data_IF_261418010945
#
_entry.id   IF_261418010945
#
_cell.length_a   1.000
_cell.length_b   1.000
_cell.length_c   1.000
_cell.angle_alpha   90.00
_cell.angle_beta   90.00
_cell.angle_gamma   90.00
#
_symmetry.space_group_name_H-M   'P 1'
#
loop_
_entity.id
_entity.type
_entity.pdbx_description
1 polymer ?
#
# COMPACT_ATOMS: atom_id res chain seq x y z
N UNK A 1 24.31 2.85 -11.00
CA UNK A 1 23.92 3.19 -12.15
C UNK A 1 22.78 3.80 -11.99
N UNK A 2 22.20 4.59 -13.20
CA UNK A 2 20.89 5.22 -13.30
C UNK A 2 19.90 4.55 -13.17
N UNK A 3 18.80 4.75 -12.42
CA UNK A 3 17.45 3.48 -12.62
C UNK A 3 16.85 3.96 -13.48
N UNK A 4 16.31 3.00 -13.95
CA UNK A 4 15.29 4.06 -15.54
C UNK A 4 13.68 3.05 -15.34
N UNK A 5 13.27 3.28 -15.57
CA UNK A 5 11.81 2.32 -15.40
C UNK A 5 12.28 1.40 -16.77
N UNK A 6 11.38 0.24 -16.96
CA UNK A 6 11.22 -0.24 -17.80
C UNK A 6 10.43 -1.43 -17.29
N UNK A 7 9.97 -2.32 -18.46
CA UNK A 7 8.92 -3.35 -18.08
C UNK A 7 9.18 -4.08 -16.91
N UNK A 8 10.47 -4.70 -17.06
CA UNK A 8 11.11 -5.69 -15.92
C UNK A 8 11.24 -5.22 -14.71
N UNK A 9 11.30 -3.89 -13.66
CA UNK A 9 11.57 -2.80 -12.64
C UNK A 9 9.71 -2.71 -12.99
N UNK A 10 8.85 -2.97 -13.58
CA UNK A 10 7.16 -2.26 -13.26
C UNK A 10 6.57 -3.94 -12.91
N UNK A 11 7.22 -5.01 -13.62
CA UNK A 11 6.55 -6.46 -13.32
C UNK A 11 7.21 -6.35 -11.94
N UNK A 12 8.43 -6.80 -11.72
CA UNK A 12 8.94 -6.80 -10.34
C UNK A 12 7.90 -5.60 -9.06
N UNK A 13 7.96 -4.67 -9.45
CA UNK A 13 7.20 -3.80 -8.65
C UNK A 13 5.76 -4.05 -8.48
N UNK A 14 4.70 -4.07 -9.14
CA UNK A 14 3.38 -5.21 -9.57
C UNK A 14 3.53 -6.57 -8.85
N UNK A 15 4.43 -7.05 -8.79
CA UNK A 15 4.07 -8.63 -8.33
C UNK A 15 4.96 -8.33 -6.96
N UNK A 16 5.39 -7.20 -6.43
CA UNK A 16 5.80 -7.58 -5.01
C UNK A 16 4.17 -6.38 -4.58
N UNK A 17 3.81 -6.00 -4.80
CA UNK A 17 2.68 -5.23 -4.54
C UNK A 17 1.28 -6.32 -4.36
N UNK A 18 1.25 -7.52 -5.43
CA UNK A 18 0.32 -8.54 -5.13
C UNK A 18 0.97 -9.51 -4.24
N UNK A 19 2.37 -9.72 -3.71
CA UNK A 19 2.29 -10.93 -2.59
C UNK A 19 2.33 -9.82 -1.73
N UNK A 20 2.59 -8.88 -1.54
CA UNK A 20 2.07 -8.05 -0.37
C UNK A 20 0.70 -8.08 -0.13
N UNK A 21 -0.14 -7.67 -0.96
CA UNK A 21 -1.31 -7.80 -0.73
C UNK A 21 -1.98 -9.18 -0.04
N UNK A 22 -1.69 -10.40 -0.81
CA UNK A 22 -1.50 -11.76 -0.41
C UNK A 22 -1.19 -11.94 1.22
N UNK A 23 0.05 -11.04 1.30
CA UNK A 23 0.48 -11.47 2.93
C UNK A 23 -0.06 -10.63 3.76
N UNK A 24 -0.96 -9.50 3.55
CA UNK A 24 -2.00 -9.05 4.60
C UNK A 24 -3.18 -9.54 4.85
N UNK A 25 -3.65 -10.52 3.55
CA UNK A 25 -5.15 -11.43 3.83
C UNK A 25 -4.42 -12.76 4.45
N UNK A 26 -3.35 -13.01 4.33
CA UNK A 26 -2.18 -14.53 4.98
C UNK A 26 -2.46 -13.94 7.04
N UNK A 27 -2.18 -12.68 7.19
CA UNK A 27 -1.32 -11.99 8.13
C UNK A 27 -2.73 -11.89 9.28
N UNK A 28 -4.13 -11.37 8.32
CA UNK A 28 -5.17 -11.55 8.72
C UNK A 28 -5.97 -12.37 9.41
N UNK A 29 -5.76 -13.63 8.59
CA UNK A 29 -6.41 -15.22 8.87
C UNK A 29 -5.59 -15.91 10.42
N UNK A 30 -4.37 -14.93 10.52
CA UNK A 30 -4.35 -15.36 12.09
C UNK A 30 -4.88 -14.80 13.09
N UNK A 31 -5.82 -13.87 13.06
CA UNK A 31 -6.02 -13.62 14.56
C UNK A 31 -7.78 -13.38 14.00
N UNK A 32 -8.69 -13.42 15.31
CA UNK A 32 -9.84 -13.69 15.28
C UNK A 32 -10.19 -11.91 15.02
N UNK A 33 -11.34 -12.01 14.16
CA UNK A 33 -11.88 -11.26 12.81
C UNK A 33 -13.15 -11.46 12.75
N UNK A 34 -14.53 -10.49 12.63
CA UNK A 34 -15.85 -10.57 12.05
C UNK A 34 -15.67 -10.26 10.91
N UNK A 35 -14.88 -9.77 9.93
CA UNK A 35 -14.29 -9.55 8.65
C UNK A 35 -14.54 -10.55 7.73
N UNK A 36 -14.88 -10.97 6.79
CA UNK A 36 -14.65 -11.99 5.78
C UNK A 36 -13.38 -11.26 4.74
N UNK A 37 -12.39 -11.98 4.68
CA UNK A 37 -11.37 -11.62 4.36
C UNK A 37 -11.07 -12.76 3.30
N UNK A 38 -11.31 -12.43 1.64
CA UNK A 38 -11.09 -13.68 0.50
C UNK A 38 -10.31 -12.69 -0.72
N UNK A 39 -9.38 -13.80 -1.21
CA UNK A 39 -8.76 -13.29 -2.74
C UNK A 39 -9.28 -14.41 -3.52
N UNK A 40 -8.94 -13.50 -5.06
CA UNK A 40 -9.16 -14.20 -6.04
C UNK A 40 -8.10 -13.65 -6.97
N UNK A 41 -6.80 -15.20 -7.29
CA UNK A 41 -6.36 -15.03 -7.86
C UNK A 41 -6.38 -15.59 -9.72
N UNK A 42 -6.56 -14.74 -10.53
CA UNK A 42 -6.69 -14.72 -12.10
C UNK A 42 -5.83 -14.16 -12.96
N UNK A 43 -4.55 -15.44 -13.51
CA UNK A 43 -3.58 -14.82 -14.15
C UNK A 43 -2.80 -14.42 -13.55
N UNK A 44 -2.16 -13.46 -13.99
CA UNK A 44 -1.17 -12.36 -13.10
C UNK A 44 -1.69 -11.69 -12.28
N UNK A 45 -3.08 -11.56 -11.93
CA UNK A 45 -4.28 -11.10 -11.16
C UNK A 45 -4.37 -11.37 -9.95
N UNK A 46 -4.63 -10.13 -8.59
CA UNK A 46 -5.09 -10.66 -7.08
C UNK A 46 -6.25 -9.71 -7.36
N UNK A 47 -7.09 -9.94 -6.89
CA UNK A 47 -8.40 -9.20 -6.44
C UNK A 47 -8.98 -9.55 -5.03
N UNK A 48 -7.99 -8.71 -4.32
CA UNK A 48 -8.67 -9.00 -2.91
C UNK A 48 -9.75 -8.38 -2.30
N UNK A 49 -10.32 -9.17 -1.45
CA UNK A 49 -11.98 -8.11 -0.46
C UNK A 49 -10.84 -8.35 0.68
N UNK A 50 -11.15 -7.21 1.95
CA UNK A 50 -11.03 -6.84 2.99
C UNK A 50 -11.90 -6.60 4.06
N UNK A 51 -13.75 -6.44 3.63
CA UNK A 51 -14.45 -6.09 4.05
C UNK A 51 -14.90 -5.01 3.69
N UNK A 52 -16.51 -4.60 3.83
CA UNK A 52 -17.40 -3.26 3.12
C UNK A 52 -16.13 -1.89 3.07
N UNK A 53 -16.09 -1.53 2.16
CA UNK A 53 -15.44 -0.47 2.01
C UNK A 53 -13.47 0.14 2.18
N UNK A 54 -13.00 -1.39 2.59
CA UNK A 54 -11.44 -1.29 2.53
C UNK A 54 -11.17 -0.76 1.69
N UNK A 55 -10.25 0.18 2.31
CA UNK A 55 -9.19 0.78 1.18
C UNK A 55 -8.60 0.27 0.05
N UNK A 56 -8.29 -1.13 0.11
CA UNK A 56 -7.22 -2.32 -0.19
C UNK A 56 -8.51 -2.92 -0.73
N UNK A 57 -9.49 -2.84 -1.40
CA UNK A 57 -10.76 -3.52 -1.47
C UNK A 57 -10.55 -3.54 -3.74
N UNK A 58 -9.44 -3.98 -4.23
CA UNK A 58 -8.74 -3.70 -5.47
C UNK A 58 -8.17 -5.03 -6.29
N UNK A 59 -8.50 -4.77 -7.75
CA UNK A 59 -7.52 -5.55 -8.14
C UNK A 59 -6.00 -4.82 -8.77
N UNK A 60 -5.03 -5.84 -8.31
CA UNK A 60 -3.70 -5.54 -8.59
C UNK A 60 -2.89 -6.46 -9.83
N UNK A 61 -1.61 -6.07 -10.23
CA UNK A 61 -0.80 -6.63 -11.23
C UNK A 61 -1.63 -7.49 -12.76
N UNK A 62 -2.80 -6.64 -12.96
CA UNK A 62 -3.49 -7.43 -14.16
C UNK A 62 -2.52 -7.04 -15.35
N UNK A 63 -2.08 -8.06 -16.31
CA UNK A 63 -1.92 -7.14 -17.73
C UNK A 63 -0.21 -7.23 -17.63
N UNK A 64 0.26 -7.23 -16.84
CA UNK A 64 2.07 -7.45 -16.47
C UNK A 64 2.54 -8.26 -17.53
N UNK A 65 1.97 -9.47 -17.20
CA UNK A 65 2.81 -10.55 -18.17
C UNK A 65 1.93 -11.11 -19.55
N UNK A 66 0.93 -11.23 -19.00
CA UNK A 66 -0.03 -11.60 -20.30
C UNK A 66 -1.55 -10.69 -20.99
N UNK A 67 -1.77 -11.03 -22.25
CA UNK A 67 -2.87 -9.62 -22.41
C UNK A 67 -3.94 -10.08 -21.64
N UNK A 68 -4.98 -9.44 -21.28
CA UNK A 68 -6.46 -9.58 -20.97
C UNK A 68 -7.66 -9.76 -20.76
N UNK A 69 -8.06 -11.13 -20.95
CA UNK A 69 -9.11 -11.40 -21.90
C UNK A 69 -10.66 -11.44 -20.99
N UNK A 70 -11.37 -10.90 -21.99
CA UNK A 70 -12.99 -10.95 -21.09
C UNK A 70 -13.31 -11.87 -19.87
N UNK A 71 -12.93 -13.13 -20.30
CA UNK A 71 -13.11 -14.16 -19.14
C UNK A 71 -12.38 -13.80 -17.69
N UNK A 72 -11.18 -13.29 -17.79
CA UNK A 72 -10.42 -13.03 -17.06
C UNK A 72 -11.20 -11.82 -15.95
N UNK A 73 -11.84 -10.70 -16.66
CA UNK A 73 -12.44 -9.53 -16.07
C UNK A 73 -13.88 -9.69 -15.37
N UNK A 74 -14.72 -10.71 -16.24
CA UNK A 74 -15.81 -11.28 -16.18
C UNK A 74 -15.82 -12.10 -14.31
N UNK A 75 -14.96 -12.89 -14.19
CA UNK A 75 -14.36 -13.80 -12.87
C UNK A 75 -14.52 -12.68 -11.81
N UNK A 76 -13.16 -11.18 -12.52
CA UNK A 76 -13.12 -10.74 -11.45
C UNK A 76 -14.52 -9.45 -10.89
N UNK A 77 -15.41 -9.52 -12.30
CA UNK A 77 -16.16 -8.67 -11.12
C UNK A 77 -17.44 -9.53 -10.87
N UNK A 78 -17.47 -11.08 -11.25
CA UNK A 78 -18.52 -11.77 -10.21
C UNK A 78 -17.75 -11.53 -8.64
N UNK A 79 -16.57 -11.67 -8.81
CA UNK A 79 -15.89 -12.20 -7.05
C UNK A 79 -16.26 -10.86 -6.48
N UNK A 80 -16.47 -9.49 -7.11
CA UNK A 80 -16.86 -8.23 -6.01
C UNK A 80 -18.32 -8.26 -5.94
N UNK A 81 -19.15 -9.11 -7.27
CA UNK A 81 -20.52 -8.82 -6.84
C UNK A 81 -21.22 -9.31 -5.82
N UNK A 82 -20.44 -10.80 -5.64
CA UNK A 82 -20.56 -11.65 -4.65
C UNK A 82 -20.57 -10.96 -3.43
N UNK A 83 -19.96 -9.58 -3.03
CA UNK A 83 -20.10 -9.11 -1.55
C UNK A 83 -20.50 -7.68 -2.05
N UNK A 84 -21.46 -7.57 -3.29
CA UNK A 84 -21.83 -6.05 -3.15
C UNK A 84 -21.12 -5.37 -3.19
N UNK A 85 -20.07 -5.06 -3.87
CA UNK A 85 -18.89 -4.18 -4.26
C UNK A 85 -18.26 -3.78 -5.45
N UNK A 86 -18.38 -2.44 -5.58
CA UNK A 86 -17.63 -2.19 -6.94
C UNK A 86 -15.96 -2.87 -7.13
N UNK A 87 -16.45 -2.96 -8.57
CA UNK A 87 -14.85 -3.64 -9.21
C UNK A 87 -13.87 -2.29 -9.24
N UNK A 88 -12.68 -2.38 -8.35
CA UNK A 88 -11.33 -1.58 -8.33
C UNK A 88 -10.53 -2.06 -8.96
N UNK A 89 -9.84 -1.30 -9.93
CA UNK A 89 -8.55 -2.15 -10.69
C UNK A 89 -7.68 -1.18 -10.90
N UNK A 90 -6.36 -1.15 -10.27
CA UNK A 90 -4.98 -0.64 -10.82
C UNK A 90 -4.39 -0.80 -11.75
N UNK A 91 -4.34 0.11 -12.84
CA UNK A 91 -3.45 -0.61 -13.66
C UNK A 91 -2.23 0.64 -13.63
N UNK A 92 -1.61 -0.21 -14.39
CA UNK A 92 0.06 0.32 -14.41
C UNK A 92 -0.09 0.50 -15.67
N UNK A 93 0.79 1.97 -16.19
CA UNK A 93 0.88 2.07 -17.58
C UNK A 93 1.91 1.26 -18.37
N UNK A 94 2.77 0.74 -18.16
CA UNK A 94 3.32 -0.47 -18.50
C UNK A 94 2.31 -2.00 -18.43
N UNK A 95 1.87 -1.93 -18.30
CA UNK A 95 0.17 -3.11 -18.72
C UNK A 95 0.11 -3.18 -20.18
N UNK A 96 -0.17 -4.53 -20.79
CA UNK A 96 -0.59 -5.00 -21.85
C UNK A 96 -1.62 -4.27 -22.35
N UNK A 97 -1.83 -3.31 -23.85
CA UNK A 97 -2.95 -2.67 -23.73
C UNK A 97 -4.44 -3.11 -24.29
N UNK A 98 -3.75 -4.80 -24.32
CA UNK A 98 -5.71 -5.24 -24.15
C UNK A 98 -6.67 -5.10 -22.48
N UNK A 99 -5.69 -4.54 -21.61
CA UNK A 99 -6.19 -3.80 -20.72
C UNK A 99 -6.93 -2.99 -20.63
N UNK A 100 -6.75 -2.25 -20.98
CA UNK A 100 -7.14 -0.91 -21.36
C UNK A 100 -8.37 -0.59 -22.37
N UNK A 101 -8.05 -1.33 -23.33
CA UNK A 101 -9.02 -2.04 -24.40
C UNK A 101 -10.43 -2.36 -23.80
N UNK A 102 -9.94 -3.29 -22.88
CA UNK A 102 -11.13 -4.21 -22.55
C UNK A 102 -12.05 -3.46 -21.53
N UNK A 103 -11.15 -2.90 -20.16
CA UNK A 103 -11.73 -2.17 -19.72
C UNK A 103 -12.98 -1.10 -20.07
N UNK A 104 -12.53 -0.31 -21.05
CA UNK A 104 -12.82 1.16 -21.44
C UNK A 104 -14.26 0.12 -22.73
N UNK A 105 -14.25 -1.06 -23.42
CA UNK A 105 -15.49 -1.77 -23.60
C UNK A 105 -16.76 -1.93 -22.31
N UNK A 106 -15.63 -2.46 -21.85
CA UNK A 106 -16.80 -2.96 -20.12
C UNK A 106 -17.34 -1.34 -19.65
N UNK A 107 -16.88 -0.52 -19.82
CA UNK A 107 -17.49 1.22 -19.09
C UNK A 107 -16.89 1.28 -17.69
N UNK A 108 -15.84 0.85 -17.49
CA UNK A 108 -14.91 1.51 -16.38
C UNK A 108 -14.60 3.06 -16.40
N UNK A 109 -14.41 3.76 -15.65
CA UNK A 109 -14.17 4.97 -15.72
C UNK A 109 -13.72 5.18 -14.49
N UNK A 110 -12.13 6.58 -14.75
CA UNK A 110 -11.10 6.31 -13.90
C UNK A 110 -11.81 7.15 -12.83
N UNK A 111 -11.14 6.58 -11.77
CA UNK A 111 -11.92 7.48 -10.47
C UNK A 111 -10.38 7.81 -9.91
N UNK A 112 -9.29 8.04 -9.94
CA UNK A 112 -7.97 8.15 -9.18
C UNK A 112 -7.02 7.80 -10.21
N UNK A 113 -5.94 8.91 -9.03
CA UNK A 113 -4.30 8.67 -9.91
C UNK A 113 -3.54 8.40 -8.68
N UNK A 114 -2.73 7.19 -8.89
CA UNK A 114 -2.05 6.91 -7.32
C UNK A 114 -0.27 7.10 -7.91
N UNK A 115 0.44 7.73 -7.51
CA UNK A 115 1.81 7.93 -7.82
C UNK A 115 3.05 6.76 -7.22
N UNK A 116 3.55 6.22 -8.20
CA UNK A 116 4.59 4.81 -7.54
C UNK A 116 6.20 5.74 -7.37
N UNK A 117 6.56 5.37 -6.23
CA UNK A 117 8.00 6.50 -6.07
C UNK A 117 8.85 5.03 -6.01
N UNK A 118 10.10 5.04 -6.66
CA UNK A 118 11.17 4.83 -6.26
C UNK A 118 12.75 5.21 -6.39
N UNK A 119 13.41 4.42 -5.11
CA UNK A 119 14.49 5.16 -4.29
C UNK A 119 15.62 3.91 -4.60
N UNK A 120 16.83 4.57 -4.90
CA UNK A 120 18.23 4.04 -5.41
C UNK A 120 19.21 3.68 -4.07
N UNK A 121 18.08 2.54 -3.17
CA UNK A 121 19.34 2.52 -1.71
C UNK A 121 20.79 2.53 -1.81
N UNK A 122 21.43 2.36 -2.48
CA UNK A 122 22.70 1.94 -2.54
C UNK A 122 23.31 3.15 -2.92
N UNK A 123 22.68 4.19 -3.52
CA UNK A 123 23.23 5.67 -3.68
C UNK A 123 23.09 6.41 -2.69
N UNK A 124 21.92 6.34 -2.12
CA UNK A 124 21.01 7.13 -1.08
C UNK A 124 22.03 7.39 -0.13
N UNK A 125 21.85 8.87 0.46
CA UNK A 125 21.97 9.17 1.64
C UNK A 125 20.72 9.73 2.35
N UNK A 126 20.79 9.67 3.86
CA UNK A 126 19.96 10.54 4.23
C UNK A 126 19.93 12.19 4.32
N UNK A 127 19.17 12.67 4.47
CA UNK A 127 19.16 14.87 4.09
C UNK A 127 19.36 14.76 5.60
N UNK A 128 19.04 13.71 6.64
CA UNK A 128 19.07 13.94 8.07
C UNK A 128 20.59 13.52 8.42
N UNK A 129 21.03 13.91 9.67
CA UNK A 129 22.33 14.15 10.16
C UNK A 129 22.10 12.64 10.94
N UNK A 130 21.42 12.98 12.09
CA UNK A 130 21.24 11.83 12.70
C UNK A 130 19.26 11.13 12.48
N UNK A 131 19.57 9.84 13.36
CA UNK A 131 18.29 9.04 13.30
C UNK A 131 17.36 10.13 14.52
N UNK A 132 15.99 10.52 14.46
CA UNK A 132 15.32 11.27 15.40
C UNK A 132 15.08 9.79 16.54
N UNK A 133 15.27 10.48 17.80
CA UNK A 133 14.79 9.77 18.53
C UNK A 133 13.66 9.78 18.96
N UNK A 134 12.79 10.29 18.28
CA UNK A 134 11.44 10.26 18.39
C UNK A 134 10.72 8.56 18.03
N UNK A 135 12.02 8.02 16.98
CA UNK A 135 11.32 7.07 16.32
C UNK A 135 11.65 5.82 16.45
N UNK A 136 11.50 4.60 16.86
CA UNK A 136 11.73 3.38 16.90
C UNK A 136 11.30 1.89 16.15
N UNK A 137 11.86 0.81 16.05
CA UNK A 137 10.92 0.02 15.61
C UNK A 137 10.00 -0.53 16.92
N UNK A 138 9.25 -1.46 16.28
CA UNK A 138 8.23 -1.99 17.23
C UNK A 138 8.44 -3.41 18.06
N UNK A 139 8.09 -4.06 19.03
CA UNK A 139 7.74 -5.82 19.53
C UNK A 139 6.08 -5.90 19.12
N UNK A 140 5.76 -7.12 19.40
CA UNK A 140 4.59 -7.76 19.48
C UNK A 140 3.33 -6.98 20.98
N UNK A 141 4.96 -6.34 21.59
CA UNK A 141 3.21 -5.83 22.89
C UNK A 141 2.56 -4.08 22.57
N UNK A 142 3.73 -3.90 21.15
CA UNK A 142 3.11 -2.79 20.58
C UNK A 142 1.75 -2.60 19.60
N UNK A 143 1.57 -4.05 19.00
CA UNK A 143 0.57 -4.42 18.22
C UNK A 143 -0.23 -2.96 17.88
N UNK A 144 -1.06 -2.82 19.43
CA UNK A 144 -2.74 -1.98 19.66
C UNK A 144 -2.56 -0.45 19.51
N UNK A 145 -0.80 0.03 19.54
CA UNK A 145 -0.79 1.30 20.06
C UNK A 145 -0.74 1.97 18.84
N UNK A 146 0.22 0.88 17.76
CA UNK A 146 0.90 0.84 16.43
C UNK A 146 -0.79 1.50 15.74
N UNK A 147 -1.41 0.26 15.89
CA UNK A 147 -2.86 0.24 14.75
C UNK A 147 -3.45 0.66 15.13
N UNK A 148 -3.87 1.64 16.23
CA UNK A 148 -4.66 2.78 16.47
C UNK A 148 -4.26 4.10 16.47
N UNK A 149 -2.64 4.20 16.19
CA UNK A 149 -2.05 5.37 15.65
C UNK A 149 -1.69 5.76 14.45
N UNK A 150 -1.92 4.15 13.63
CA UNK A 150 -2.50 4.07 11.78
C UNK A 150 -3.69 4.83 11.58
N UNK A 151 -4.34 3.91 12.04
CA UNK A 151 -5.86 4.22 11.76
C UNK A 151 -6.90 5.50 12.30
N UNK A 152 -6.16 5.98 13.25
CA UNK A 152 -6.17 7.46 14.08
C UNK A 152 -6.16 8.72 13.00
N UNK A 153 -5.09 8.54 12.31
CA UNK A 153 -4.50 9.41 11.44
C UNK A 153 -4.91 9.28 9.89
N UNK A 154 -4.99 8.28 9.65
CA UNK A 154 -5.77 8.03 8.31
C UNK A 154 -7.45 8.63 7.89
N UNK A 155 -7.84 8.09 9.15
CA UNK A 155 -9.52 8.61 9.66
C UNK A 155 -9.54 9.95 10.01
N UNK A 156 -8.59 10.98 10.28
CA UNK A 156 -8.41 11.95 10.61
C UNK A 156 -8.49 12.42 11.62
N UNK A 157 -8.52 11.75 12.82
CA UNK A 157 -9.12 11.59 14.19
C UNK A 157 -7.71 12.01 14.93
N UNK A 158 -7.95 12.59 16.03
CA UNK A 158 -6.79 13.05 17.33
C UNK A 158 -6.58 11.57 18.22
N UNK A 159 -8.26 11.11 18.57
CA UNK A 159 -8.54 10.13 19.40
C UNK A 159 -9.70 9.03 18.59
N UNK A 160 -9.16 7.79 18.24
CA UNK A 160 -9.54 6.73 17.87
C UNK A 160 -10.57 6.25 19.04
N UNK A 161 -11.96 5.80 18.96
CA UNK A 161 -13.34 5.44 19.52
C UNK A 161 -11.93 4.22 20.07
N UNK A 162 -12.74 3.88 21.15
CA UNK A 162 -12.44 2.20 21.56
C UNK A 162 -12.99 1.35 20.60
N UNK A 163 -13.95 1.11 20.32
CA UNK A 163 -14.58 -0.03 20.17
C UNK A 163 -14.87 0.37 18.03
N UNK A 164 -14.01 1.77 17.70
CA UNK A 164 -13.72 1.42 16.15
C UNK A 164 -12.34 -0.05 15.61
N UNK A 165 -13.27 -0.50 14.27
CA UNK A 165 -12.45 -1.51 14.00
C UNK A 165 -10.73 -1.01 13.74
N UNK A 166 -9.71 -2.13 13.75
CA UNK A 166 -8.45 -1.46 13.41
C UNK A 166 -7.82 -3.06 12.54
N UNK A 167 -8.26 -3.52 12.24
CA UNK A 167 -8.40 -5.17 12.02
C UNK A 167 -7.26 -5.21 10.31
N UNK A 168 -7.52 -4.21 10.06
CA UNK A 168 -6.57 -4.01 8.30
C UNK A 168 -5.15 -3.89 9.47
N UNK A 169 -4.93 -2.97 9.85
CA UNK A 169 -3.67 -2.18 10.27
C UNK A 169 -3.29 -3.14 11.08
N UNK A 170 -4.06 -4.53 12.24
CA UNK A 170 -3.53 -5.28 12.71
C UNK A 170 -2.79 -6.47 11.72
N UNK A 171 -3.85 -6.73 10.55
CA UNK A 171 -3.27 -7.12 9.89
C UNK A 171 -2.25 -6.77 9.06
N UNK A 172 -1.95 -5.67 8.96
CA UNK A 172 -0.16 -4.89 8.58
C UNK A 172 0.51 -5.17 9.34
N UNK A 173 0.39 -4.80 10.81
CA UNK A 173 1.67 -4.90 11.80
C UNK A 173 1.93 -6.59 12.14
N UNK A 174 0.96 -7.27 11.52
CA UNK A 174 1.12 -9.22 11.47
C UNK A 174 1.66 -9.52 10.11
N UNK A 175 2.44 -8.91 8.99
CA UNK A 175 2.61 -9.14 8.03
C UNK A 175 4.24 -9.92 8.13
N UNK A 176 4.51 -11.28 7.76
CA UNK A 176 5.76 -12.02 7.84
C UNK A 176 6.65 -10.85 7.05
N UNK A 177 7.65 -10.56 8.21
CA UNK A 177 8.94 -10.19 7.86
C UNK A 177 8.73 -8.64 7.83
N UNK A 178 7.76 -7.90 8.29
CA UNK A 178 7.61 -7.12 8.26
C UNK A 178 8.16 -5.53 9.08
N UNK A 179 8.41 -4.84 9.52
CA UNK A 179 8.81 -3.89 10.15
C UNK A 179 8.17 -2.82 10.14
N UNK A 180 6.62 -3.23 11.36
CA UNK A 180 6.30 -1.09 12.21
C UNK A 180 7.45 -1.02 12.90
N UNK A 181 6.71 0.66 12.60
CA UNK A 181 8.13 1.86 12.85
C UNK A 181 6.63 2.58 13.85
N UNK A 182 6.86 2.70 14.70
CA UNK A 182 6.46 4.42 15.90
C UNK A 182 7.01 5.50 16.10
N UNK A 183 6.43 6.51 16.04
CA UNK A 183 7.02 7.87 16.50
C UNK A 183 6.34 8.29 18.10
N UNK A 184 7.08 8.47 18.83
CA UNK A 184 6.38 9.40 19.99
C UNK A 184 6.54 10.86 20.41
N UNK A 185 5.48 11.86 20.19
CA UNK A 185 6.03 12.73 20.44
C UNK A 185 5.35 13.43 21.91
N UNK A 186 5.97 13.80 23.05
CA UNK A 186 5.56 14.44 24.34
C UNK A 186 5.16 13.23 25.36
N UNK A 187 6.03 11.81 24.84
CA UNK A 187 5.37 10.69 25.77
C UNK A 187 4.16 9.94 24.89
N UNK A 188 3.41 10.65 24.02
CA UNK A 188 2.42 9.64 23.14
C UNK A 188 2.97 9.27 21.69
N UNK A 189 2.25 8.30 21.26
CA UNK A 189 2.71 8.03 19.74
C UNK A 189 1.66 8.87 19.44
N UNK A 190 1.79 9.23 18.26
CA UNK A 190 1.92 10.24 17.28
C UNK A 190 2.39 9.74 15.94
N UNK A 191 2.92 8.94 15.28
CA UNK A 191 2.89 8.40 13.88
C UNK A 191 3.27 7.12 14.14
N UNK A 192 2.82 6.56 12.87
CA UNK A 192 3.31 5.13 12.85
C UNK A 192 3.45 4.87 11.28
N UNK A 193 4.32 3.64 10.56
CA UNK A 193 4.75 3.65 9.52
C UNK A 193 4.88 1.97 9.28
N UNK A 194 4.29 0.91 8.31
CA UNK A 194 4.86 -0.01 8.20
C UNK A 194 6.05 -0.36 6.91
N UNK A 195 6.79 -1.31 7.07
CA UNK A 195 7.46 -1.53 5.71
C UNK A 195 7.73 -3.35 5.72
N UNK A 196 8.13 -3.60 3.93
CA UNK A 196 8.36 -4.69 4.07
C UNK A 196 9.41 -5.19 3.38
N UNK A 197 10.37 -5.97 3.42
CA UNK A 197 11.50 -6.18 2.80
C UNK A 197 11.77 -7.23 1.98
N UNK A 198 11.11 -7.83 0.31
CA UNK A 198 11.01 -8.74 0.01
C UNK A 198 12.56 -9.04 -1.00
N UNK A 199 13.23 -9.75 -0.91
CA UNK A 199 14.48 -9.49 -1.13
C UNK A 199 15.36 -8.57 -1.44
N UNK A 200 15.10 -7.46 -2.46
CA UNK A 200 16.23 -6.51 -2.74
C UNK A 200 15.43 -5.11 -2.72
N UNK A 201 13.78 -5.44 -2.43
CA UNK A 201 12.47 -4.17 -2.28
C UNK A 201 12.52 -3.90 -1.39
N UNK A 202 12.50 -2.74 -0.78
CA UNK A 202 11.81 -2.64 0.56
C UNK A 202 10.53 -1.78 0.31
N UNK A 203 9.61 -1.87 0.59
CA UNK A 203 7.82 -1.76 -0.06
C UNK A 203 7.36 -0.97 1.47
N UNK A 204 7.32 0.68 1.54
CA UNK A 204 6.82 1.02 2.77
C UNK A 204 5.65 1.90 2.43
N UNK A 205 4.66 1.05 3.73
CA UNK A 205 3.23 1.86 3.30
C UNK A 205 2.78 1.85 4.91
N UNK A 206 1.33 2.43 4.83
CA UNK A 206 0.56 2.65 6.09
C UNK A 206 1.13 3.51 7.22
N UNK A 207 1.71 4.55 6.30
CA UNK A 207 2.11 5.37 7.35
C UNK A 207 0.75 6.81 7.36
N UNK A 208 1.02 6.64 8.91
CA UNK A 208 0.09 8.06 8.82
C UNK A 208 0.84 9.17 10.15
N UNK A 209 0.46 10.54 10.15
CA UNK A 209 0.43 11.01 11.73
C UNK A 209 -1.13 11.57 12.14
N UNK A 210 -1.13 11.33 13.37
CA UNK A 210 -2.52 11.74 14.10
C UNK A 210 -2.33 13.51 14.02
N UNK A 211 -3.87 13.85 13.40
CA UNK A 211 -4.06 15.47 13.43
C UNK A 211 -3.13 16.29 13.86
N UNK A 212 -3.33 16.14 15.51
CA UNK A 212 -2.57 17.26 16.49
C UNK A 212 -1.04 17.30 16.28
N UNK A 213 -0.61 16.33 16.20
CA UNK A 213 0.99 15.77 15.54
C UNK A 213 1.45 16.20 13.94
N UNK A 214 0.68 16.77 13.14
CA UNK A 214 1.04 17.00 12.16
C UNK A 214 1.96 18.50 11.90
N UNK A 215 2.78 18.68 10.69
CA UNK A 215 3.82 19.34 11.02
C UNK A 215 4.92 19.59 12.17
N UNK A 216 5.23 18.34 12.87
CA UNK A 216 6.44 18.37 13.66
C UNK A 216 7.86 17.78 13.02
N UNK A 217 7.71 16.88 11.80
CA UNK A 217 8.66 16.37 11.27
C UNK A 217 8.22 14.64 11.20
N UNK A 218 7.54 14.44 12.20
CA UNK A 218 7.21 13.08 12.43
C UNK A 218 7.11 12.16 11.09
N UNK A 219 6.55 11.96 10.14
CA UNK A 219 6.69 11.61 8.75
C UNK A 219 7.75 11.59 8.31
N UNK A 220 8.39 12.47 8.18
CA UNK A 220 9.89 12.61 7.26
C UNK A 220 10.77 11.59 8.44
N UNK A 221 10.96 11.71 9.36
CA UNK A 221 11.63 10.92 10.68
C UNK A 221 11.41 9.50 10.15
N UNK A 222 10.12 9.05 10.00
CA UNK A 222 9.63 7.55 9.97
C UNK A 222 9.93 7.10 9.20
N UNK A 223 10.38 8.04 8.13
CA UNK A 223 10.53 7.72 6.51
C UNK A 223 11.89 7.35 6.59
N UNK A 224 13.29 8.58 7.31
CA UNK A 224 14.03 8.46 7.22
C UNK A 224 15.05 6.68 7.50
N UNK A 225 14.00 6.64 9.03
CA UNK A 225 14.42 5.51 9.74
C UNK A 225 14.23 4.75 8.77
N UNK A 226 12.93 3.90 8.20
CA UNK A 226 12.40 3.06 7.41
C UNK A 226 13.75 2.78 6.41
N UNK A 227 14.22 3.61 5.73
CA UNK A 227 15.12 3.99 4.45
C UNK A 227 16.20 3.43 5.29
N UNK A 228 17.16 3.90 6.31
CA UNK A 228 18.20 3.78 7.11
C UNK A 228 18.17 2.37 7.44
N UNK A 229 17.34 1.76 8.07
CA UNK A 229 17.05 0.18 8.06
C UNK A 229 16.81 -0.55 6.98
N UNK A 230 16.11 -0.77 6.35
CA UNK A 230 16.37 -0.99 4.85
C UNK A 230 17.32 -1.33 3.88
N UNK A 231 18.28 -0.44 4.24
CA UNK A 231 19.33 -0.58 3.34
C UNK A 231 20.63 -1.04 4.23
N UNK A 232 20.47 -0.81 5.28
CA UNK A 232 21.39 -2.03 6.84
C UNK A 232 20.69 -3.26 6.57
N UNK A 233 19.43 -3.71 6.07
CA UNK A 233 19.38 -4.90 5.43
C UNK A 233 19.85 -5.27 4.09
N UNK A 234 20.24 -4.71 3.50
CA UNK A 234 20.38 -4.87 2.11
C UNK A 234 19.36 -4.43 1.09
N UNK A 235 18.93 -3.98 1.46
CA UNK A 235 18.02 -3.84 0.34
C UNK A 235 18.58 -2.97 -0.45
N UNK A 236 17.83 -2.82 -1.99
CA UNK A 236 18.43 -2.21 -3.11
C UNK A 236 17.62 -1.24 -3.60
N UNK A 237 16.54 -1.16 -3.62
CA UNK A 237 15.23 -0.45 -4.25
C UNK A 237 14.40 -0.06 -2.49
N UNK A 238 13.97 1.09 -2.53
CA UNK A 238 12.39 0.92 -1.56
C UNK A 238 11.87 1.88 -2.73
N UNK A 239 10.50 1.39 -2.31
CA UNK A 239 9.21 1.92 -3.15
C UNK A 239 8.16 2.48 -1.65
N UNK A 240 7.64 3.40 -2.59
CA UNK A 240 6.16 3.79 -1.91
C UNK A 240 5.31 4.04 -2.77
N UNK A 241 4.02 4.40 -2.00
CA UNK A 241 2.88 4.90 -3.34
C UNK A 241 2.01 6.28 -2.30
N UNK A 242 2.02 6.85 -2.83
CA UNK A 242 0.80 8.57 -2.72
C UNK A 242 0.14 9.25 -3.95
N UNK A 243 -0.97 9.52 -3.26
CA UNK A 243 -2.08 10.37 -4.03
C UNK A 243 -1.31 11.69 -4.22
N UNK A 244 -1.33 12.03 -5.66
CA UNK A 244 -0.87 13.00 -6.28
C UNK A 244 -1.02 14.46 -5.29
N UNK A 245 -0.27 15.34 -5.21
CA UNK A 245 -0.44 16.77 -4.69
C UNK A 245 -0.14 16.79 -3.12
N UNK A 246 -0.28 15.28 -2.34
CA UNK A 246 -0.03 14.87 -0.79
C UNK A 246 1.20 15.32 -0.41
N UNK A 247 0.88 15.89 1.13
CA UNK A 247 2.07 16.06 2.12
C UNK A 247 3.57 14.58 2.10
N UNK A 248 2.84 13.83 1.92
CA UNK A 248 3.23 12.58 1.33
C UNK A 248 4.38 12.78 0.34
N UNK A 249 3.77 13.11 -1.12
CA UNK A 249 4.48 13.24 -2.03
C UNK A 249 5.60 13.91 -1.78
N UNK A 250 5.37 15.39 -1.59
CA UNK A 250 6.42 16.74 -1.10
C UNK A 250 7.34 15.82 0.03
N UNK A 251 6.97 15.09 1.29
CA UNK A 251 8.04 14.05 1.80
C UNK A 251 8.89 12.84 0.71
N UNK A 252 8.48 12.36 0.06
CA UNK A 252 8.87 11.12 -0.52
C UNK A 252 10.35 11.95 -1.48
N UNK A 253 9.75 12.98 -2.46
CA UNK A 253 10.83 13.88 -2.89
C UNK A 253 11.74 14.44 -2.44
N UNK A 254 11.71 15.02 -1.15
CA UNK A 254 12.69 15.71 -0.57
C UNK A 254 13.45 14.61 0.12
N UNK A 255 12.43 13.37 0.39
CA UNK A 255 14.13 11.76 0.59
C UNK A 255 15.14 11.37 -0.15
N UNK A 256 14.64 12.22 -1.67
CA UNK A 256 14.92 11.66 -2.93
C UNK A 256 14.66 10.91 -4.15
N UNK A 257 13.24 10.05 -3.39
CA UNK A 257 12.48 8.99 -4.68
C UNK A 257 12.06 10.35 -5.50
N UNK A 258 12.34 9.38 -6.88
CA UNK A 258 11.92 9.46 -8.22
C UNK A 258 10.66 9.17 -8.91
N UNK A 259 9.44 9.81 -9.47
CA UNK A 259 8.51 9.15 -9.98
C UNK A 259 8.81 7.51 -10.63
N UNK A 260 8.51 6.82 -10.77
CA UNK A 260 8.52 5.83 -11.31
C UNK A 260 7.56 6.01 -12.18
N UNK A 261 6.22 5.79 -12.26
CA UNK A 261 5.16 6.03 -12.75
C UNK A 261 3.73 6.11 -12.21
N UNK A 262 2.71 6.44 -12.89
CA UNK A 262 1.19 6.69 -12.70
C UNK A 262 0.15 5.05 -12.31
N UNK A 263 -0.66 5.01 -11.86
CA UNK A 263 -1.54 4.33 -11.84
C UNK A 263 -2.69 5.02 -11.71
N UNK A 264 -3.23 4.14 -12.71
CA UNK A 264 -5.01 4.68 -12.85
C UNK A 264 -5.56 3.48 -12.03
N UNK A 265 -6.53 4.38 -11.08
CA UNK A 265 -7.58 3.33 -10.49
C UNK A 265 -8.96 3.56 -11.69
N UNK A 266 -9.64 2.49 -11.95
CA UNK A 266 -10.78 2.43 -13.19
C UNK A 266 -11.90 1.58 -12.19
N UNK A 267 -12.72 2.05 -12.08
CA UNK A 267 -13.98 1.41 -11.42
C UNK A 267 -15.33 0.75 -11.98
N UNK A 268 -15.63 0.24 -12.11
CA UNK A 268 -16.58 0.00 -12.36
C UNK A 268 -17.81 -0.48 -11.08
N UNK A 269 -19.26 0.08 -11.71
CA UNK A 269 -20.19 -0.11 -10.33
C UNK A 269 -20.70 -1.87 -10.58
N UNK A 270 -21.46 -1.80 -9.51
CA UNK A 270 -22.61 -3.28 -9.35
C UNK A 270 -23.27 -3.12 -10.48
N UNK A 271 -23.51 -3.25 -11.22
CA UNK A 271 -24.80 -4.01 -12.26
C UNK A 271 -25.75 -4.63 -11.06
N UNK A 272 -26.63 -4.63 -11.75
CA UNK A 272 -27.90 -4.81 -10.37
C UNK A 272 -27.87 -5.71 -11.06
N UNK A 273 -27.78 -7.10 -10.21
CA UNK A 273 -28.41 -8.36 -10.83
C UNK A 273 -29.64 -8.48 -10.97
N UNK A 274 -29.60 -8.79 -12.35
CA UNK A 274 -30.95 -9.11 -13.00
C UNK A 274 -31.56 -10.55 -12.19
N UNK A 275 -32.19 -10.29 -11.25
CA UNK A 275 -33.45 -11.25 -10.70
C UNK A 275 -33.95 -12.50 -11.98
#
# INVERSE_FOLDING_TARGET
MTLFLNHALAKELEADLREGNQKVVDAWRTFPSEIIVETLRVEDALAIYTGPDSPINEVVGLGMTSPVSEDTLERIEQFYASYDQPTKIRVCPLADASLLTALSARGYRLTEFTYRWILDLATWQSPFFDVDDRVRGTDAFDEIIWSRTVAAGFLEMDVLPVDERIDLERAFFRIPSGFPVIAFDQGKAAAAGMMVISGSLATLFATSTIPSFRGRGLQSALLDWRLRYAKSQGARLATIETEPGSASQRNVERMGFHLAYVIAEMEHAVSPISK
#
